data_IF_965863533613
#
_entry.id   IF_965863533613
#
_cell.length_a   1.000
_cell.length_b   1.000
_cell.length_c   1.000
_cell.angle_alpha   90.00
_cell.angle_beta   90.00
_cell.angle_gamma   90.00
#
_symmetry.space_group_name_H-M   'P 1'
#
loop_
_entity.id
_entity.type
_entity.pdbx_description
1 polymer ?
#
# COMPACT_ATOMS: atom_id res chain seq x y z
N UNK A 1 13.14 -5.44 -20.69
CA UNK A 1 12.41 -4.60 -19.45
C UNK A 1 12.75 -3.13 -18.94
N UNK A 2 11.68 -1.75 -19.57
CA UNK A 2 12.34 -0.47 -19.41
C UNK A 2 11.93 -0.08 -17.59
N UNK A 3 13.08 0.53 -17.35
CA UNK A 3 13.27 0.89 -15.59
C UNK A 3 12.75 2.08 -16.11
N UNK A 4 11.59 2.64 -15.06
CA UNK A 4 11.07 3.35 -15.38
C UNK A 4 11.52 3.95 -13.96
N UNK A 5 11.72 5.27 -13.74
CA UNK A 5 12.31 5.96 -12.66
C UNK A 5 11.09 6.25 -12.01
N UNK A 6 10.66 5.91 -11.24
CA UNK A 6 9.17 6.01 -10.32
C UNK A 6 9.34 8.04 -9.86
N UNK A 7 9.01 8.22 -10.40
CA UNK A 7 8.55 9.92 -10.08
C UNK A 7 7.14 9.70 -8.88
N UNK A 8 7.90 10.86 -8.12
CA UNK A 8 7.19 10.97 -6.51
C UNK A 8 5.91 11.80 -6.69
N UNK A 9 4.65 11.26 -7.15
CA UNK A 9 3.23 11.62 -6.83
C UNK A 9 2.77 10.63 -7.46
N UNK A 10 2.35 9.40 -7.77
CA UNK A 10 0.80 8.76 -8.17
C UNK A 10 0.47 7.74 -7.55
N UNK A 11 -0.39 8.13 -6.67
CA UNK A 11 -1.16 7.71 -5.72
C UNK A 11 -2.14 6.05 -6.38
N UNK A 12 -1.98 6.02 -7.97
CA UNK A 12 -2.32 5.43 -8.56
C UNK A 12 -1.74 3.96 -8.96
N UNK A 13 -0.42 3.37 -8.35
CA UNK A 13 0.22 2.06 -8.25
C UNK A 13 -0.09 1.46 -7.43
N UNK A 14 -0.84 1.74 -6.09
CA UNK A 14 -0.86 0.57 -4.67
C UNK A 14 -2.14 -0.09 -5.22
N UNK A 15 -2.74 0.31 -5.87
CA UNK A 15 -4.02 -0.72 -6.31
C UNK A 15 -3.54 -1.93 -7.79
N UNK A 16 -2.75 -1.55 -8.18
CA UNK A 16 -1.83 -2.57 -9.26
C UNK A 16 -0.90 -3.44 -7.89
N UNK A 17 -0.17 -2.52 -7.02
CA UNK A 17 0.61 -3.50 -6.29
C UNK A 17 0.26 -4.86 -5.30
N UNK A 18 -1.39 -4.45 -5.10
CA UNK A 18 -2.15 -4.80 -3.56
C UNK A 18 -3.20 -4.72 -4.12
N UNK A 19 -3.62 -5.75 -5.34
CA UNK A 19 -4.68 -6.03 -5.22
C UNK A 19 -5.58 -6.49 -4.18
N UNK A 20 -7.07 -6.09 -4.60
CA UNK A 20 -8.27 -6.60 -2.85
C UNK A 20 -8.04 -8.58 -3.44
N UNK A 21 -8.59 -8.52 -1.99
CA UNK A 21 -8.22 -10.23 -1.44
C UNK A 21 -6.82 -10.45 -1.67
N UNK A 22 -5.68 -9.90 -1.65
CA UNK A 22 -4.55 -10.29 -1.59
C UNK A 22 -4.29 -10.46 -0.16
N UNK A 23 -3.53 -11.63 0.61
CA UNK A 23 -3.19 -11.66 1.76
C UNK A 23 -2.88 -9.96 2.58
N UNK A 24 -2.68 -10.17 3.65
CA UNK A 24 -1.20 -8.59 4.28
C UNK A 24 0.25 -9.17 4.11
N UNK A 25 0.61 -10.69 3.53
CA UNK A 25 2.01 -10.92 3.65
C UNK A 25 2.22 -10.91 2.33
N UNK A 26 1.29 -10.99 1.09
CA UNK A 26 1.66 -10.47 0.09
C UNK A 26 1.69 -9.47 -0.13
N UNK A 27 0.75 -8.34 0.25
CA UNK A 27 0.87 -6.80 0.25
C UNK A 27 2.32 -6.27 1.13
N UNK A 28 2.43 -6.73 2.02
CA UNK A 28 3.99 -6.42 2.37
C UNK A 28 5.38 -6.56 1.87
N UNK A 29 4.90 -7.83 1.30
CA UNK A 29 6.03 -8.20 0.22
C UNK A 29 6.26 -6.91 -0.68
N UNK A 30 5.29 -6.72 -1.55
CA UNK A 30 4.83 -5.96 -2.52
C UNK A 30 5.52 -4.57 -2.33
N UNK A 31 5.08 -4.02 -0.88
CA UNK A 31 5.64 -3.16 -0.53
C UNK A 31 7.14 -2.56 -0.22
N UNK A 32 7.96 -3.76 0.29
CA UNK A 32 8.89 -4.15 0.41
C UNK A 32 9.78 -3.83 -0.70
N UNK A 33 9.74 -4.79 -2.15
CA UNK A 33 9.85 -4.71 -3.07
C UNK A 33 9.93 -3.15 -4.05
N UNK A 34 8.92 -2.61 -3.66
CA UNK A 34 8.61 -1.16 -4.80
C UNK A 34 8.88 -0.27 -3.70
N UNK A 35 10.01 -0.50 -2.98
CA UNK A 35 10.94 0.28 -1.70
C UNK A 35 10.26 1.16 -1.36
N UNK A 36 8.79 1.07 -0.96
CA UNK A 36 7.93 1.91 -0.41
C UNK A 36 7.98 1.70 1.48
N UNK A 37 8.17 2.82 2.00
CA UNK A 37 8.02 3.17 3.25
C UNK A 37 6.01 3.03 4.02
N UNK A 38 6.21 1.89 5.16
CA UNK A 38 4.68 1.71 5.43
C UNK A 38 5.28 1.33 7.06
N UNK A 39 4.19 1.20 7.45
CA UNK A 39 3.72 1.21 9.03
C UNK A 39 2.57 0.12 9.23
N UNK A 40 3.26 -0.70 9.85
CA UNK A 40 2.37 -2.18 9.84
C UNK A 40 1.67 -2.15 11.45
N UNK A 41 0.30 -2.05 11.28
CA UNK A 41 -0.22 -2.15 12.93
C UNK A 41 -1.04 -2.90 12.86
N UNK A 42 -0.98 -4.50 12.14
CA UNK A 42 -1.55 -5.82 12.31
C UNK A 42 -2.73 -6.11 11.20
N UNK A 43 -3.86 -5.07 11.31
CA UNK A 43 -5.20 -5.41 10.44
C UNK A 43 -5.16 -4.19 9.88
N UNK A 44 -4.10 -3.22 10.11
CA UNK A 44 -4.02 -1.47 9.02
C UNK A 44 -2.39 -1.57 8.53
N UNK A 45 -2.34 -0.88 7.38
CA UNK A 45 -1.13 -0.59 7.26
C UNK A 45 -1.05 0.54 6.83
N UNK A 46 -0.56 1.59 6.93
CA UNK A 46 -0.41 2.94 6.51
C UNK A 46 0.94 3.17 5.76
N UNK A 47 0.82 3.92 4.45
CA UNK A 47 1.55 4.30 3.70
C UNK A 47 1.98 6.05 3.29
N UNK A 48 2.86 7.00 4.71
CA UNK A 48 2.50 7.64 4.73
C UNK A 48 2.69 8.68 3.60
N UNK A 49 3.93 8.56 2.87
CA UNK A 49 4.50 8.64 1.75
C UNK A 49 3.49 9.06 0.73
N UNK A 50 2.49 7.97 0.03
CA UNK A 50 1.92 7.44 -0.72
C UNK A 50 0.08 8.08 -0.04
N UNK A 51 0.47 8.67 0.82
CA UNK A 51 -1.28 9.09 2.01
C UNK A 51 -2.34 7.96 1.64
N UNK A 52 -1.89 6.97 1.65
CA UNK A 52 -2.77 5.77 1.38
C UNK A 52 -3.22 4.48 2.67
N UNK A 53 -3.62 4.26 3.38
CA UNK A 53 -4.20 2.96 4.29
C UNK A 53 -4.67 1.92 3.68
N UNK A 54 -4.41 0.78 4.14
CA UNK A 54 -4.53 -0.36 4.04
C UNK A 54 -5.30 -1.19 4.37
N UNK A 55 -6.61 -1.71 4.64
CA UNK A 55 -7.43 -2.17 5.57
C UNK A 55 -7.47 -3.86 5.29
N UNK A 56 -7.25 -4.73 6.22
CA UNK A 56 -7.38 -6.16 6.41
C UNK A 56 -8.42 -6.23 7.18
N UNK A 57 -9.02 -7.39 6.07
CA UNK A 57 -10.12 -8.63 7.40
C UNK A 57 -9.99 -9.80 6.75
N UNK A 58 -9.63 -10.33 8.28
CA UNK A 58 -9.56 -11.98 8.14
C UNK A 58 -8.17 -12.61 7.47
N UNK A 59 -6.96 -11.36 7.45
CA UNK A 59 -5.62 -11.33 6.81
C UNK A 59 -5.38 -10.66 5.44
N UNK A 60 -6.59 -10.51 4.57
CA UNK A 60 -7.23 -10.10 3.21
C UNK A 60 -7.35 -9.03 3.18
N UNK A 61 -6.50 -8.12 2.29
CA UNK A 61 -7.06 -6.49 1.84
C UNK A 61 -8.80 -6.66 1.52
N UNK A 62 -8.95 -5.78 2.18
CA UNK A 62 -10.34 -5.15 1.80
C UNK A 62 -10.57 -4.08 0.97
N UNK A 63 -9.84 -3.20 1.58
CA UNK A 63 -10.29 -1.28 1.37
C UNK A 63 -8.84 -1.07 1.24
N UNK A 64 -8.92 0.16 0.45
CA UNK A 64 -7.40 1.08 0.36
C UNK A 64 -8.13 2.31 0.42
N UNK A 65 -7.95 3.36 1.51
CA UNK A 65 -8.38 4.42 1.54
C UNK A 65 -7.46 5.21 1.48
N UNK A 66 -7.47 6.85 1.45
CA UNK A 66 -6.83 7.65 1.32
C UNK A 66 -6.68 8.22 3.05
N UNK A 67 -5.40 8.38 3.57
CA UNK A 67 -4.94 8.60 4.66
C UNK A 67 -5.15 10.29 4.59
N UNK A 68 -6.16 10.93 5.42
CA UNK A 68 -6.11 12.32 5.40
C UNK A 68 -5.58 12.81 6.60
N UNK A 69 -4.56 13.74 5.93
CA UNK A 69 -4.24 14.39 7.32
C UNK A 69 -5.34 15.24 7.95
N UNK A 70 -4.76 14.83 9.33
CA UNK A 70 -6.29 15.99 10.50
C UNK A 70 -5.48 17.47 9.80
N UNK A 71 -6.45 18.07 9.91
CA UNK A 71 -6.23 19.75 9.39
C UNK A 71 -6.38 20.38 11.01
#
# INVERSE_FOLDING_TARGET
>A
MKNIPLNSTSTAVLPQLCPLQSSIAFCLNQLRQAEICFLNLGNIVVCPEQRLILIFQAKYLKQIEPLYAFA
#
